data_IF_376810182924
#
_entry.id   IF_376810182924
#
_cell.length_a   1.000
_cell.length_b   1.000
_cell.length_c   1.000
_cell.angle_alpha   90.00
_cell.angle_beta   90.00
_cell.angle_gamma   90.00
#
_symmetry.space_group_name_H-M   'P 1'
#
loop_
_entity.id
_entity.type
_entity.pdbx_description
1 polymer ?
#
# COMPACT_ATOMS: atom_id res chain seq x y z
N UNK A 1 11.75 23.07 -41.98
CA UNK A 1 10.88 22.30 -41.24
C UNK A 1 9.37 23.27 -40.89
N UNK A 2 7.85 22.86 -40.77
CA UNK A 2 7.28 24.01 -40.88
C UNK A 2 6.68 24.46 -39.69
N UNK A 3 7.10 25.71 -39.36
CA UNK A 3 6.91 26.53 -38.15
C UNK A 3 5.85 26.15 -37.05
N UNK A 4 4.77 25.86 -37.56
CA UNK A 4 3.35 25.44 -37.60
C UNK A 4 3.42 24.19 -36.28
N UNK A 5 3.65 23.39 -37.36
CA UNK A 5 4.17 21.78 -36.93
C UNK A 5 5.12 21.45 -35.47
N UNK A 6 6.21 22.76 -35.66
CA UNK A 6 7.17 22.23 -34.71
C UNK A 6 6.69 22.78 -33.30
N UNK A 7 6.07 24.19 -33.32
CA UNK A 7 5.47 24.83 -32.13
C UNK A 7 4.33 23.90 -31.56
N UNK A 8 3.26 22.97 -32.00
CA UNK A 8 2.58 22.27 -32.00
C UNK A 8 3.21 20.55 -31.25
N UNK A 9 3.91 20.58 -31.72
CA UNK A 9 4.93 19.07 -31.13
C UNK A 9 5.41 19.37 -29.73
N UNK A 10 6.23 20.79 -29.80
CA UNK A 10 6.39 21.27 -28.29
C UNK A 10 5.48 21.39 -27.14
N UNK A 11 4.05 21.81 -27.96
CA UNK A 11 3.26 22.16 -27.03
C UNK A 11 2.52 20.65 -26.14
N UNK A 12 2.84 19.48 -27.27
CA UNK A 12 2.53 18.59 -26.95
C UNK A 12 3.17 17.44 -25.82
N UNK A 13 4.71 17.83 -26.00
CA UNK A 13 5.53 17.54 -25.41
C UNK A 13 5.50 18.27 -23.63
N UNK A 14 5.64 19.78 -23.63
CA UNK A 14 5.59 20.17 -22.56
C UNK A 14 4.07 19.43 -21.55
N UNK A 15 2.75 18.94 -22.16
CA UNK A 15 1.23 18.83 -21.77
C UNK A 15 0.96 17.91 -21.97
N UNK A 16 1.18 16.88 -22.52
CA UNK A 16 0.71 15.71 -23.10
C UNK A 16 1.69 14.50 -22.24
N UNK A 17 1.09 13.16 -21.76
CA UNK A 17 2.10 12.19 -21.43
C UNK A 17 2.62 11.64 -22.47
N UNK A 18 2.36 11.81 -23.87
CA UNK A 18 3.18 11.80 -25.06
C UNK A 18 3.40 12.76 -26.20
N UNK A 19 4.38 13.37 -27.13
CA UNK A 19 5.62 11.89 -27.01
C UNK A 19 6.61 12.37 -25.54
N UNK A 20 7.22 11.51 -24.71
CA UNK A 20 7.62 11.64 -23.76
C UNK A 20 9.30 11.44 -23.88
N UNK A 21 9.55 11.40 -25.54
CA UNK A 21 10.98 11.84 -25.84
C UNK A 21 10.61 13.12 -26.81
N UNK A 22 11.75 13.83 -27.18
CA UNK A 22 12.33 14.70 -28.07
C UNK A 22 13.11 14.69 -28.80
N UNK A 23 13.24 14.08 -29.59
CA UNK A 23 14.85 14.17 -30.58
C UNK A 23 14.81 15.89 -31.81
N UNK A 24 16.17 16.22 -31.11
CA UNK A 24 16.20 17.54 -31.83
C UNK A 24 17.57 17.75 -32.29
N UNK A 25 17.84 18.70 -33.36
CA UNK A 25 19.21 19.20 -33.58
C UNK A 25 19.55 20.65 -32.91
N UNK A 26 18.15 21.51 -32.88
CA UNK A 26 18.83 23.02 -32.52
C UNK A 26 17.68 23.25 -31.16
N UNK A 27 16.36 22.31 -30.95
CA UNK A 27 15.17 22.81 -29.99
C UNK A 27 15.14 23.39 -29.04
N UNK A 28 16.49 22.34 -28.46
CA UNK A 28 16.83 23.33 -26.83
C UNK A 28 17.90 24.31 -26.79
N UNK A 29 18.11 24.87 -28.08
CA UNK A 29 18.69 26.25 -28.23
C UNK A 29 17.78 27.24 -27.75
N UNK A 30 16.32 26.87 -28.43
CA UNK A 30 15.11 27.68 -29.22
C UNK A 30 14.05 28.13 -27.43
N UNK A 31 14.74 27.83 -26.54
CA UNK A 31 14.11 29.30 -25.62
C UNK A 31 12.80 28.23 -24.17
N UNK A 32 12.98 26.78 -25.01
CA UNK A 32 12.17 25.70 -24.37
C UNK A 32 11.68 25.13 -23.06
N UNK A 33 10.59 24.75 -22.33
CA UNK A 33 10.76 25.23 -20.69
C UNK A 33 9.11 24.69 -20.58
N UNK A 34 9.20 23.39 -19.87
CA UNK A 34 9.37 22.21 -19.63
C UNK A 34 10.51 22.51 -18.49
N UNK A 35 10.15 22.37 -17.47
CA UNK A 35 10.58 22.17 -15.86
C UNK A 35 11.09 20.61 -15.68
N UNK A 36 10.36 19.90 -16.46
CA UNK A 36 9.75 18.48 -15.90
C UNK A 36 10.95 17.39 -16.32
N UNK A 37 12.22 17.92 -17.50
CA UNK A 37 13.05 17.60 -17.98
C UNK A 37 14.02 16.38 -17.13
N UNK A 38 13.75 15.28 -17.14
CA UNK A 38 14.76 14.07 -16.10
C UNK A 38 16.00 14.00 -16.38
N UNK A 39 16.07 13.94 -18.48
CA UNK A 39 17.16 13.09 -19.36
C UNK A 39 17.85 14.12 -20.00
N UNK A 40 19.09 14.13 -20.46
CA UNK A 40 19.52 14.92 -21.32
C UNK A 40 20.30 13.51 -22.31
N UNK A 41 20.38 13.42 -23.55
CA UNK A 41 21.02 12.67 -24.28
C UNK A 41 21.68 13.05 -25.23
N UNK A 42 23.30 13.63 -25.34
CA UNK A 42 23.98 14.40 -26.48
C UNK A 42 24.31 13.16 -27.89
N UNK A 43 23.63 13.17 -28.63
CA UNK A 43 24.08 12.20 -29.96
C UNK A 43 24.79 12.83 -30.68
N UNK A 44 25.44 13.91 -30.25
CA UNK A 44 26.24 14.83 -31.51
C UNK A 44 26.88 16.11 -30.44
N UNK A 45 28.06 16.23 -30.96
CA UNK A 45 29.42 16.97 -30.01
C UNK A 45 28.95 18.08 -30.40
N UNK A 46 28.77 18.94 -29.60
CA UNK A 46 28.76 20.82 -28.94
C UNK A 46 29.61 21.08 -28.97
N UNK A 47 30.27 21.92 -29.45
CA UNK A 47 31.47 23.08 -30.52
C UNK A 47 31.19 24.35 -29.28
N UNK A 48 30.21 24.36 -28.43
CA UNK A 48 29.98 25.96 -27.78
C UNK A 48 29.80 25.64 -26.59
N UNK A 49 30.92 25.86 -25.54
CA UNK A 49 30.35 25.75 -23.50
C UNK A 49 29.32 26.51 -23.82
N UNK A 50 28.74 27.75 -23.69
CA UNK A 50 28.05 28.52 -23.85
C UNK A 50 26.55 27.97 -24.33
N UNK A 51 26.50 27.00 -25.32
CA UNK A 51 25.28 26.02 -25.79
C UNK A 51 25.04 25.35 -25.18
N UNK A 52 26.15 24.81 -24.30
CA UNK A 52 26.24 23.49 -23.40
C UNK A 52 25.55 23.54 -22.09
N UNK A 53 26.21 24.65 -21.38
CA UNK A 53 26.01 25.13 -20.26
C UNK A 53 24.47 25.61 -20.89
N UNK A 54 23.74 26.45 -21.67
CA UNK A 54 22.25 26.78 -21.64
C UNK A 54 21.01 25.81 -22.10
N UNK A 55 22.16 24.17 -22.37
CA UNK A 55 21.40 22.86 -22.66
C UNK A 55 21.25 22.72 -21.13
N UNK A 56 22.22 22.17 -20.28
CA UNK A 56 22.01 22.32 -18.94
C UNK A 56 21.31 22.41 -17.96
N UNK A 57 21.21 24.30 -18.15
CA UNK A 57 20.55 25.14 -17.39
C UNK A 57 18.97 25.14 -17.73
N UNK A 58 18.45 23.93 -19.00
CA UNK A 58 17.35 23.55 -19.03
C UNK A 58 16.60 22.43 -17.99
N UNK A 59 17.62 21.47 -17.93
CA UNK A 59 17.28 20.23 -16.88
C UNK A 59 18.08 20.61 -15.55
N UNK A 60 18.36 22.15 -14.90
CA UNK A 60 18.26 22.25 -13.46
C UNK A 60 17.07 22.90 -12.91
N UNK A 61 16.38 22.69 -13.97
CA UNK A 61 15.00 23.40 -13.23
C UNK A 61 14.16 22.33 -11.95
N UNK A 62 13.96 22.72 -10.99
CA UNK A 62 13.55 21.30 -9.86
C UNK A 62 11.52 21.94 -10.54
N UNK A 63 11.39 20.64 -9.79
CA UNK A 63 9.74 20.13 -10.65
C UNK A 63 9.28 19.67 -9.03
N UNK A 64 8.56 20.16 -8.47
CA UNK A 64 7.74 19.33 -7.12
C UNK A 64 6.86 18.38 -7.14
N UNK A 65 5.78 18.62 -8.60
CA UNK A 65 5.14 17.73 -9.36
C UNK A 65 5.70 16.16 -9.64
N UNK A 66 6.71 15.85 -9.94
CA UNK A 66 7.43 14.67 -10.05
C UNK A 66 8.83 14.23 -9.19
N UNK A 67 8.85 15.01 -8.03
CA UNK A 67 9.76 15.14 -7.17
C UNK A 67 10.79 15.20 -7.80
N UNK A 68 11.59 15.75 -8.84
CA UNK A 68 12.33 16.21 -9.41
C UNK A 68 13.72 16.22 -8.37
N UNK A 69 14.86 15.44 -8.25
CA UNK A 69 15.54 15.91 -7.12
C UNK A 69 17.30 16.08 -7.86
N UNK A 70 17.01 15.35 -9.29
CA UNK A 70 18.14 14.74 -10.31
C UNK A 70 17.40 15.14 -11.62
N UNK A 71 18.68 15.29 -12.46
CA UNK A 71 18.53 14.78 -14.04
C UNK A 71 19.43 13.70 -14.38
N UNK A 72 19.48 12.69 -15.45
CA UNK A 72 20.77 12.23 -16.32
C UNK A 72 21.64 13.06 -17.12
N UNK A 73 22.44 12.44 -17.78
CA UNK A 73 22.99 12.95 -18.99
C UNK A 73 23.85 11.65 -19.85
N UNK A 74 23.24 11.58 -20.94
CA UNK A 74 23.58 10.66 -21.59
C UNK A 74 24.76 10.91 -22.77
N UNK A 75 25.96 10.36 -23.04
CA UNK A 75 26.78 11.30 -23.68
C UNK A 75 27.57 10.19 -24.31
N UNK A 76 27.28 9.47 -25.57
CA UNK A 76 27.77 8.53 -26.11
C UNK A 76 29.16 9.22 -27.56
N UNK A 77 29.84 10.62 -27.06
CA UNK A 77 29.91 11.08 -27.96
C UNK A 77 30.91 12.11 -27.69
N UNK A 78 31.23 12.46 -26.07
CA UNK A 78 32.11 12.59 -25.32
C UNK A 78 32.38 14.29 -25.56
N UNK A 79 30.90 15.03 -25.19
CA UNK A 79 30.69 16.60 -25.30
C UNK A 79 31.21 16.64 -23.71
N UNK A 80 30.86 15.97 -22.85
CA UNK A 80 31.08 16.27 -21.25
C UNK A 80 32.42 16.53 -21.21
N UNK A 81 33.48 15.39 -21.24
CA UNK A 81 34.65 15.26 -20.68
C UNK A 81 35.68 16.30 -21.43
N UNK A 82 35.03 16.86 -22.82
CA UNK A 82 35.67 17.64 -24.15
C UNK A 82 35.35 19.30 -23.06
N UNK A 83 34.41 19.46 -22.52
CA UNK A 83 33.99 20.64 -22.32
C UNK A 83 34.29 20.73 -20.13
N UNK A 84 34.18 19.94 -20.09
CA UNK A 84 34.39 19.57 -18.43
C UNK A 84 35.64 20.57 -18.17
N UNK A 85 36.95 20.70 -18.82
CA UNK A 85 37.96 22.19 -18.19
C UNK A 85 37.79 23.03 -18.41
N UNK A 86 36.23 23.65 -18.88
CA UNK A 86 36.08 25.00 -19.50
C UNK A 86 34.95 25.18 -18.59
N UNK A 87 33.95 24.08 -18.27
CA UNK A 87 32.38 24.24 -17.73
C UNK A 87 32.53 24.91 -16.40
N UNK A 88 31.81 25.90 -15.96
CA UNK A 88 31.50 26.03 -14.86
C UNK A 88 30.59 25.33 -14.14
N UNK A 89 29.77 24.76 -14.30
CA UNK A 89 28.50 23.94 -14.10
C UNK A 89 29.61 22.42 -13.75
N UNK A 90 30.08 22.80 -12.73
CA UNK A 90 30.84 21.46 -11.78
C UNK A 90 29.63 20.53 -11.18
N UNK A 91 29.52 19.65 -11.32
CA UNK A 91 28.29 18.49 -10.35
C UNK A 91 28.71 18.28 -8.63
N UNK A 92 28.05 19.27 -7.94
CA UNK A 92 28.77 19.16 -6.80
C UNK A 92 29.30 17.52 -5.94
N UNK A 93 28.71 16.47 -6.66
CA UNK A 93 29.04 14.91 -6.23
C UNK A 93 29.31 14.34 -7.47
N UNK A 94 30.45 13.93 -8.24
CA UNK A 94 30.58 13.10 -9.31
C UNK A 94 30.59 11.95 -9.07
N UNK A 95 30.39 10.83 -7.95
CA UNK A 95 29.63 9.31 -7.92
C UNK A 95 28.47 9.86 -6.71
N UNK A 96 27.80 9.45 -7.56
CA UNK A 96 26.23 9.05 -7.21
C UNK A 96 25.91 8.32 -5.86
N UNK A 97 27.05 6.92 -5.72
CA UNK A 97 27.06 5.87 -4.89
C UNK A 97 27.67 5.97 -3.59
N UNK A 98 28.69 7.02 -3.51
CA UNK A 98 29.72 7.60 -2.42
C UNK A 98 28.95 7.42 -1.33
N UNK A 99 28.74 6.49 -0.63
CA UNK A 99 28.53 6.72 1.04
C UNK A 99 28.90 7.80 1.86
N UNK A 100 28.00 8.14 2.81
CA UNK A 100 27.93 9.18 4.06
C UNK A 100 29.20 8.95 4.62
N UNK A 101 29.59 7.98 4.92
CA UNK A 101 30.79 7.17 5.71
C UNK A 101 32.30 7.27 4.94
N UNK A 102 31.96 6.98 3.51
CA UNK A 102 33.15 7.08 2.44
C UNK A 102 33.84 8.60 2.52
N UNK A 103 32.31 9.40 2.33
CA UNK A 103 32.74 10.74 2.32
C UNK A 103 33.10 11.67 4.12
N UNK A 104 32.75 11.09 5.01
CA UNK A 104 33.63 11.06 6.58
C UNK A 104 35.20 10.78 6.65
N UNK A 105 35.21 9.46 6.09
CA UNK A 105 36.40 8.89 5.81
C UNK A 105 37.30 9.40 4.93
N UNK A 106 36.90 10.03 3.97
CA UNK A 106 37.89 10.80 2.89
C UNK A 106 38.51 12.06 3.58
N UNK A 107 37.72 12.92 4.67
CA UNK A 107 38.52 13.65 5.23
C UNK A 107 39.80 13.69 5.93
N UNK A 108 40.18 12.29 6.26
CA UNK A 108 41.20 12.22 7.04
C UNK A 108 42.29 12.26 6.09
N UNK A 109 42.29 12.28 4.76
CA UNK A 109 43.33 12.58 3.83
C UNK A 109 43.61 13.64 2.88
N UNK A 110 42.98 15.04 4.12
CA UNK A 110 43.03 16.27 3.58
C UNK A 110 43.30 16.70 4.73
N UNK A 111 44.03 17.89 4.94
CA UNK A 111 44.96 19.19 5.73
C UNK A 111 44.56 20.13 5.60
N UNK A 112 44.57 20.54 4.16
CA UNK A 112 44.33 22.18 3.85
C UNK A 112 42.99 22.22 3.98
N UNK A 113 42.61 23.81 4.62
CA UNK A 113 41.65 24.07 4.69
C UNK A 113 40.40 24.20 3.31
N UNK A 114 40.94 24.60 2.69
CA UNK A 114 40.20 24.73 1.43
C UNK A 114 39.24 22.81 0.46
N UNK A 115 40.62 22.14 0.52
CA UNK A 115 40.17 20.59 0.40
C UNK A 115 39.17 20.07 1.48
N UNK A 116 39.49 20.26 2.58
CA UNK A 116 38.40 19.82 3.42
C UNK A 116 36.97 20.31 3.25
N UNK A 117 36.56 21.85 3.68
CA UNK A 117 35.83 22.70 2.84
C UNK A 117 34.95 22.07 1.70
N UNK A 118 35.75 21.86 0.24
CA UNK A 118 34.98 21.06 -0.73
C UNK A 118 34.87 19.62 -0.39
N UNK A 119 35.29 18.96 0.65
CA UNK A 119 34.61 17.83 1.09
C UNK A 119 33.60 17.49 1.85
N UNK A 120 33.53 18.67 2.91
CA UNK A 120 32.30 18.94 3.90
C UNK A 120 31.21 19.15 2.93
N UNK A 121 31.11 20.54 1.99
CA UNK A 121 30.36 20.56 1.24
C UNK A 121 29.81 19.30 0.16
N UNK A 122 30.24 18.27 -0.54
CA UNK A 122 29.94 16.89 -0.92
C UNK A 122 28.97 16.58 0.23
N UNK A 123 29.45 16.25 1.63
CA UNK A 123 29.20 15.39 2.43
C UNK A 123 27.21 16.22 3.20
N UNK A 124 27.29 17.64 3.48
CA UNK A 124 26.41 18.19 3.15
C UNK A 124 25.61 18.35 2.50
N UNK A 125 25.66 18.33 0.99
CA UNK A 125 25.31 17.81 -0.47
C UNK A 125 24.75 16.67 -0.31
N UNK A 126 24.86 15.42 0.14
CA UNK A 126 24.85 13.94 0.19
C UNK A 126 23.78 14.10 1.71
N UNK A 127 24.21 14.58 2.61
CA UNK A 127 23.39 14.30 3.93
C UNK A 127 21.62 15.12 3.27
N UNK A 128 21.65 16.43 2.58
CA UNK A 128 20.56 17.18 2.46
C UNK A 128 19.51 16.38 1.58
N UNK A 129 20.30 15.37 0.54
CA UNK A 129 19.73 14.72 -0.21
C UNK A 129 19.13 13.56 0.41
N UNK A 130 19.09 12.65 1.18
CA UNK A 130 19.05 11.95 1.82
C UNK A 130 18.08 12.42 3.10
N UNK A 131 17.89 13.35 3.82
CA UNK A 131 17.26 13.71 4.24
C UNK A 131 15.75 14.16 3.54
N UNK A 132 15.82 14.51 2.23
CA UNK A 132 14.76 14.70 1.79
C UNK A 132 14.27 13.46 1.44
N UNK A 133 14.85 12.70 1.09
CA UNK A 133 14.43 11.21 0.60
C UNK A 133 13.47 10.24 1.87
N UNK A 134 13.47 10.60 2.88
CA UNK A 134 13.13 10.15 3.91
C UNK A 134 11.44 10.72 4.04
N UNK A 135 10.82 9.80 4.59
CA UNK A 135 9.37 10.26 5.62
C UNK A 135 9.75 10.71 6.74
N UNK A 136 8.24 11.93 6.93
CA UNK A 136 8.33 12.38 7.89
C UNK A 136 8.34 11.56 9.27
N UNK A 137 7.99 10.31 9.09
CA UNK A 137 7.96 9.18 9.76
C UNK A 137 9.55 8.75 10.06
N UNK A 138 10.13 8.61 9.01
CA UNK A 138 11.33 7.93 9.26
C UNK A 138 12.61 8.81 9.78
N UNK A 139 12.55 10.39 9.52
CA UNK A 139 12.85 11.38 9.78
C UNK A 139 12.94 11.43 11.01
N UNK A 140 11.71 11.73 11.81
CA UNK A 140 11.55 11.85 13.45
C UNK A 140 12.14 11.00 13.87
N UNK A 141 11.82 9.06 13.41
CA UNK A 141 12.40 7.86 14.44
C UNK A 141 13.66 8.22 14.58
N UNK A 142 14.49 8.77 13.26
CA UNK A 142 16.07 8.93 13.03
C UNK A 142 16.41 9.80 13.95
N UNK A 143 15.90 11.25 14.15
CA UNK A 143 16.47 12.10 14.64
C UNK A 143 16.27 11.59 16.25
N UNK A 144 15.30 11.12 17.06
CA UNK A 144 14.99 10.68 18.59
C UNK A 144 16.14 9.52 18.89
N UNK A 145 16.32 9.14 18.04
CA UNK A 145 17.76 8.12 18.12
C UNK A 145 19.55 8.85 18.09
N UNK A 146 19.16 9.70 17.01
CA UNK A 146 20.19 10.30 17.12
C UNK A 146 20.74 11.78 18.38
N UNK A 147 19.66 11.91 18.79
CA UNK A 147 19.52 13.04 19.66
C UNK A 147 19.50 14.45 19.26
N UNK A 148 19.62 14.82 17.72
CA UNK A 148 19.47 16.02 17.57
C UNK A 148 18.94 16.19 15.98
N UNK A 149 18.72 17.46 15.45
CA UNK A 149 17.98 17.25 14.17
C UNK A 149 18.68 17.65 12.83
N UNK A 150 18.54 16.69 12.02
CA UNK A 150 19.86 16.55 11.10
C UNK A 150 19.37 17.72 10.17
N UNK A 151 18.34 18.28 9.99
CA UNK A 151 18.53 19.70 9.33
C UNK A 151 19.28 20.90 9.96
N UNK A 152 19.85 20.66 11.24
CA UNK A 152 20.20 21.95 11.75
C UNK A 152 21.56 21.56 11.80
N UNK A 153 21.66 20.18 12.29
CA UNK A 153 23.19 19.73 12.13
C UNK A 153 24.02 19.90 10.85
N UNK A 154 23.10 19.79 9.28
CA UNK A 154 23.65 20.15 8.02
C UNK A 154 23.51 21.63 8.10
N UNK A 155 23.30 22.43 8.68
CA UNK A 155 23.31 23.89 8.53
C UNK A 155 24.63 24.29 9.97
N UNK A 156 24.51 23.63 10.66
CA UNK A 156 26.20 23.90 11.33
C UNK A 156 27.20 24.00 10.68
N UNK A 157 26.84 22.15 9.72
CA UNK A 157 28.29 21.51 9.30
C UNK A 157 28.65 23.23 8.20
N UNK A 158 28.24 23.76 7.29
CA UNK A 158 28.08 24.36 6.42
C UNK A 158 28.51 25.82 7.25
N UNK A 159 28.20 26.48 8.87
CA UNK A 159 28.42 27.53 8.75
C UNK A 159 29.55 27.23 9.76
N UNK A 160 30.39 25.96 10.15
CA UNK A 160 31.53 25.52 11.03
C UNK A 160 32.96 26.39 10.04
N UNK A 161 33.73 26.22 10.92
CA UNK A 161 35.15 26.47 10.43
C UNK A 161 35.74 25.26 9.49
N UNK A 162 36.66 25.02 8.73
CA UNK A 162 36.40 23.30 8.39
C UNK A 162 36.71 22.57 9.01
N UNK A 163 38.16 22.69 9.79
CA UNK A 163 38.55 21.84 11.00
C UNK A 163 37.54 21.50 11.93
N UNK A 164 36.54 22.43 12.41
CA UNK A 164 35.48 22.25 13.40
C UNK A 164 34.63 21.26 12.70
N UNK A 165 34.21 21.70 11.87
CA UNK A 165 33.26 20.88 10.76
C UNK A 165 34.03 19.58 10.38
N UNK A 166 34.74 19.05 10.00
CA UNK A 166 35.70 17.93 10.34
C UNK A 166 35.71 17.13 11.54
N UNK A 167 35.83 17.60 12.17
CA UNK A 167 35.86 17.28 13.76
C UNK A 167 34.29 16.94 14.31
N UNK A 168 33.06 17.80 13.79
CA UNK A 168 31.82 17.46 13.93
C UNK A 168 31.44 16.66 13.43
N UNK A 169 31.80 16.39 12.02
CA UNK A 169 31.16 14.97 11.18
C UNK A 169 32.09 13.93 11.55
N UNK A 170 33.31 13.71 12.20
CA UNK A 170 33.79 12.59 12.21
C UNK A 170 33.32 12.22 13.61
N UNK A 171 32.90 12.86 14.61
CA UNK A 171 32.40 12.71 15.98
C UNK A 171 30.90 12.05 16.10
N UNK A 172 30.64 12.61 14.57
CA UNK A 172 28.36 11.68 14.84
C UNK A 172 28.88 10.97 13.55
N UNK A 173 30.00 10.17 13.19
CA UNK A 173 30.35 8.83 12.04
C UNK A 173 29.10 8.19 12.08
N UNK A 174 28.99 7.63 12.88
CA UNK A 174 28.39 6.08 12.87
C UNK A 174 26.82 6.59 12.69
N UNK A 175 25.91 7.77 13.71
CA UNK A 175 24.92 8.02 13.41
C UNK A 175 24.72 8.83 11.90
N UNK A 176 25.38 9.14 11.14
CA UNK A 176 25.55 9.81 9.82
C UNK A 176 25.81 8.40 9.07
N UNK A 177 26.39 7.98 9.08
CA UNK A 177 26.57 6.50 8.30
C UNK A 177 25.16 5.96 8.34
N UNK A 178 24.90 5.39 9.50
CA UNK A 178 23.03 5.04 9.67
C UNK A 178 22.14 5.47 8.69
N UNK A 179 22.20 6.76 8.33
CA UNK A 179 21.19 7.27 7.67
C UNK A 179 21.67 6.46 6.45
N UNK A 180 22.64 5.86 5.69
CA UNK A 180 22.41 5.56 4.39
C UNK A 180 22.09 4.37 4.29
N UNK A 181 21.84 3.25 5.68
CA UNK A 181 20.75 2.04 5.91
C UNK A 181 19.38 2.55 6.07
N UNK A 182 19.34 3.76 6.46
CA UNK A 182 17.82 4.34 6.42
C UNK A 182 17.12 4.28 5.35
N UNK A 183 17.20 3.24 4.56
CA UNK A 183 15.77 2.59 3.16
C UNK A 183 14.91 4.14 3.12
N UNK A 184 14.81 5.27 2.80
CA UNK A 184 13.88 5.33 1.51
C UNK A 184 13.38 4.85 0.36
N UNK A 185 12.53 4.18 0.50
CA UNK A 185 11.91 3.34 -0.47
C UNK A 185 11.70 3.62 -1.94
N UNK A 186 13.46 3.24 -2.18
CA UNK A 186 13.64 2.75 -4.07
C UNK A 186 13.77 0.76 -3.17
N UNK A 187 12.56 0.40 -3.91
CA UNK A 187 12.78 -1.11 -3.05
C UNK A 187 14.32 -2.23 -3.88
N UNK A 188 14.26 -2.59 -3.19
CA UNK A 188 15.75 -3.54 -2.80
C UNK A 188 15.88 -3.82 -4.78
N UNK A 189 17.31 -3.58 -4.76
CA UNK A 189 17.88 -4.09 -5.89
C UNK A 189 18.00 -5.31 -6.07
N UNK A 190 16.73 -5.77 -6.83
CA UNK A 190 16.25 -7.44 -7.69
C UNK A 190 17.69 -7.97 -8.14
N UNK A 191 18.17 -9.11 -7.50
CA UNK A 191 19.39 -9.44 -8.17
C UNK A 191 18.41 -10.74 -8.71
N UNK A 192 18.58 -10.33 -10.56
CA UNK A 192 17.87 -10.57 -11.77
C UNK A 192 18.43 -11.63 -12.01
N UNK A 193 18.32 -13.06 -12.14
CA UNK A 193 18.72 -14.38 -12.68
C UNK A 193 18.65 -14.58 -13.76
N UNK A 194 19.05 -14.78 -14.65
CA UNK A 194 18.82 -16.06 -16.11
C UNK A 194 19.09 -17.09 -16.19
N UNK A 195 18.89 -17.79 -15.09
CA UNK A 195 18.48 -19.26 -14.43
C UNK A 195 16.89 -19.41 -14.61
N UNK A 196 16.45 -20.51 -15.27
CA UNK A 196 14.94 -20.41 -15.15
C UNK A 196 14.43 -20.78 -13.99
N UNK A 197 13.29 -20.04 -13.32
CA UNK A 197 12.81 -20.49 -11.99
C UNK A 197 12.22 -21.90 -12.13
N UNK A 198 12.57 -22.02 -10.57
CA UNK A 198 12.18 -23.44 -9.81
C UNK A 198 11.54 -23.01 -8.74
N UNK A 199 10.04 -23.68 -8.51
CA UNK A 199 9.63 -23.83 -7.25
C UNK A 199 10.33 -24.62 -6.50
N UNK A 200 10.78 -24.31 -5.23
CA UNK A 200 11.55 -25.34 -4.40
C UNK A 200 10.82 -25.64 -3.30
N UNK A 201 9.85 -24.57 -2.89
CA UNK A 201 8.63 -24.64 -2.15
C UNK A 201 7.63 -23.17 -1.97
N UNK A 202 6.80 -23.76 -1.36
CA UNK A 202 5.90 -22.34 -0.53
C UNK A 202 4.98 -22.75 0.21
N UNK A 203 5.22 -21.61 1.56
CA UNK A 203 4.70 -22.01 2.67
C UNK A 203 3.96 -20.61 2.92
N UNK A 204 2.90 -21.16 3.06
CA UNK A 204 1.53 -19.67 3.83
C UNK A 204 2.08 -19.46 5.16
N UNK A 205 2.72 -18.34 5.75
CA UNK A 205 2.14 -17.71 6.77
C UNK A 205 0.72 -17.50 7.34
N UNK A 206 0.84 -17.55 8.56
CA UNK A 206 -0.29 -17.26 9.52
C UNK A 206 -0.30 -16.67 10.28
N UNK A 207 0.97 -15.84 10.71
CA UNK A 207 1.44 -15.12 11.77
C UNK A 207 2.01 -16.23 12.40
N UNK A 208 3.60 -15.22 12.71
CA UNK A 208 4.29 -16.26 13.72
C UNK A 208 4.90 -17.11 13.27
N UNK A 209 4.91 -18.03 11.77
CA UNK A 209 5.30 -19.37 10.86
C UNK A 209 4.02 -20.32 12.23
N UNK A 210 3.48 -19.77 12.14
CA UNK A 210 2.33 -21.22 12.43
C UNK A 210 1.48 -22.35 10.93
N UNK A 211 1.34 -23.42 10.81
CA UNK A 211 0.55 -24.26 10.11
C UNK A 211 -1.07 -24.15 10.72
N UNK A 212 -1.79 -24.53 9.31
CA UNK A 212 -3.06 -24.30 9.59
C UNK A 212 -3.94 -25.04 10.26
N UNK A 213 -3.26 -25.95 11.42
CA UNK A 213 -3.86 -27.08 12.00
C UNK A 213 -3.51 -25.57 13.43
N UNK A 214 -1.78 -25.38 13.69
CA UNK A 214 -1.88 -24.31 15.17
C UNK A 214 -2.77 -23.20 14.95
N UNK A 215 -2.95 -22.67 13.67
CA UNK A 215 -3.23 -21.64 13.73
C UNK A 215 -5.24 -21.44 13.96
N UNK A 216 -5.44 -22.48 13.66
CA UNK A 216 -7.24 -23.76 13.79
C UNK A 216 -7.55 -24.00 15.32
N UNK A 217 -6.72 -24.01 15.60
CA UNK A 217 -6.52 -24.55 17.43
C UNK A 217 -6.65 -23.46 18.47
N UNK A 218 -5.36 -22.40 17.88
CA UNK A 218 -4.95 -21.09 18.51
C UNK A 218 -6.94 -20.41 18.49
N UNK A 219 -7.18 -20.45 17.10
CA UNK A 219 -8.79 -20.26 16.96
C UNK A 219 -9.39 -20.54 18.36
N UNK A 220 -9.70 -21.87 18.17
CA UNK A 220 -10.48 -22.67 19.19
C UNK A 220 -10.17 -22.11 20.35
N UNK A 221 -9.13 -21.83 20.61
CA UNK A 221 -8.47 -21.62 22.29
C UNK A 221 -9.14 -20.12 23.07
N UNK A 222 -8.94 -19.59 21.31
CA UNK A 222 -9.26 -17.67 22.01
C UNK A 222 -10.98 -18.01 21.97
N UNK A 223 -11.42 -18.48 21.02
CA UNK A 223 -13.09 -18.58 20.87
C UNK A 223 -13.33 -19.66 22.49
N UNK A 224 -12.74 -20.50 22.64
CA UNK A 224 -13.46 -20.89 23.96
C UNK A 224 -13.32 -19.99 25.23
N UNK A 225 -12.45 -19.29 25.15
CA UNK A 225 -11.58 -18.84 26.56
C UNK A 225 -12.54 -17.25 26.52
N UNK A 226 -13.23 -16.63 25.58
CA UNK A 226 -13.51 -14.99 25.33
C UNK A 226 -14.67 -15.42 25.04
N UNK A 227 -15.83 -16.29 24.95
CA UNK A 227 -17.04 -16.81 24.57
C UNK A 227 -17.33 -16.41 25.98
N UNK A 228 -17.43 -16.45 27.14
CA UNK A 228 -18.52 -15.37 27.90
C UNK A 228 -18.00 -13.93 28.02
N UNK A 229 -17.24 -13.54 27.49
CA UNK A 229 -16.53 -12.47 27.87
C UNK A 229 -16.66 -11.49 26.80
N UNK A 230 -17.27 -11.63 25.37
CA UNK A 230 -17.39 -10.89 24.29
C UNK A 230 -18.52 -11.74 23.90
N UNK A 231 -19.54 -10.22 24.00
CA UNK A 231 -21.29 -10.52 24.11
C UNK A 231 -21.23 -11.04 22.48
N UNK A 232 -20.68 -10.66 21.35
CA UNK A 232 -20.86 -10.49 20.16
C UNK A 232 -20.56 -12.41 20.05
N UNK A 233 -19.62 -13.09 20.86
CA UNK A 233 -19.53 -14.33 20.62
C UNK A 233 -20.37 -15.24 21.05
N UNK A 234 -20.51 -14.82 22.10
CA UNK A 234 -21.70 -15.29 22.95
C UNK A 234 -23.14 -15.54 22.33
N UNK A 235 -23.57 -14.22 21.66
CA UNK A 235 -24.42 -14.15 20.74
C UNK A 235 -24.52 -14.90 19.03
N UNK A 236 -23.54 -15.02 19.06
CA UNK A 236 -23.16 -15.83 17.31
C UNK A 236 -23.88 -17.09 17.88
N UNK A 237 -23.09 -18.07 19.22
CA UNK A 237 -23.60 -19.58 19.85
C UNK A 237 -25.35 -19.52 20.23
N UNK A 238 -25.14 -18.81 21.19
CA UNK A 238 -26.70 -18.59 21.68
C UNK A 238 -28.18 -17.79 20.53
N UNK A 239 -27.62 -16.90 20.36
CA UNK A 239 -28.96 -16.51 19.30
C UNK A 239 -28.32 -15.59 17.83
N UNK A 240 -27.11 -16.64 16.59
CA UNK A 240 -27.31 -15.90 15.91
C UNK A 240 -28.18 -14.97 15.32
N UNK A 241 -29.32 -15.04 14.99
CA UNK A 241 -30.90 -14.26 14.73
C UNK A 241 -30.42 -13.51 15.49
N UNK A 242 -30.31 -12.96 16.35
CA UNK A 242 -30.13 -11.87 17.11
C UNK A 242 -29.10 -10.59 16.69
N UNK A 243 -28.19 -10.91 16.46
CA UNK A 243 -27.05 -10.35 15.45
C UNK A 243 -27.46 -8.94 14.79
N UNK A 244 -27.24 -8.05 15.13
CA UNK A 244 -26.88 -6.41 14.54
C UNK A 244 -25.82 -6.60 13.46
N UNK A 245 -25.71 -5.83 12.36
CA UNK A 245 -24.96 -5.34 11.28
C UNK A 245 -23.58 -4.93 11.97
N UNK A 246 -23.79 -3.62 13.39
CA UNK A 246 -22.86 -3.33 14.31
C UNK A 246 -21.87 -4.35 15.02
N UNK A 247 -22.87 -5.10 15.69
CA UNK A 247 -22.88 -6.50 17.03
C UNK A 247 -21.69 -7.15 15.87
N UNK A 248 -21.86 -7.60 14.74
CA UNK A 248 -21.17 -8.78 13.59
C UNK A 248 -19.75 -7.75 13.15
N UNK A 249 -19.80 -6.68 13.12
CA UNK A 249 -18.71 -5.24 12.73
C UNK A 249 -17.58 -5.15 13.57
N UNK A 250 -18.34 -5.56 15.09
CA UNK A 250 -17.55 -5.36 16.54
C UNK A 250 -16.89 -6.45 16.69
N UNK A 251 -17.64 -7.77 16.45
CA UNK A 251 -16.87 -9.17 16.49
C UNK A 251 -15.65 -9.11 15.65
N UNK A 252 -15.60 -8.67 14.23
CA UNK A 252 -14.64 -8.86 13.46
C UNK A 252 -13.28 -8.05 13.58
N UNK A 253 -13.80 -7.04 14.03
CA UNK A 253 -12.46 -5.88 14.70
C UNK A 253 -12.13 -6.54 15.91
N UNK A 254 -12.76 -7.31 16.95
CA UNK A 254 -12.09 -7.81 18.23
C UNK A 254 -11.21 -9.52 17.44
N UNK A 255 -11.82 -10.20 16.64
CA UNK A 255 -11.10 -11.33 16.14
C UNK A 255 -9.54 -10.88 15.33
N UNK A 256 -9.88 -9.72 14.02
CA UNK A 256 -8.72 -9.34 13.47
C UNK A 256 -7.47 -8.61 14.46
N UNK A 257 -7.96 -8.25 15.38
CA UNK A 257 -7.38 -7.41 16.87
C UNK A 257 -6.13 -8.86 17.17
N UNK A 258 -7.21 -9.78 17.45
CA UNK A 258 -6.49 -11.03 17.82
C UNK A 258 -5.27 -12.03 16.33
N UNK A 259 -5.62 -11.23 15.26
CA UNK A 259 -4.99 -12.40 14.51
C UNK A 259 -5.74 -12.52 13.55
N UNK A 260 -7.36 -13.15 13.79
CA UNK A 260 -8.38 -14.17 13.20
C UNK A 260 -9.35 -13.31 12.27
N UNK A 261 -9.26 -13.41 11.18
CA UNK A 261 -10.19 -12.74 10.08
C UNK A 261 -10.20 -14.26 9.10
N UNK A 262 -11.78 -14.17 8.44
CA UNK A 262 -12.91 -14.92 7.58
C UNK A 262 -11.94 -15.52 7.02
N UNK A 263 -11.09 -14.66 6.16
CA UNK A 263 -10.59 -14.96 4.50
C UNK A 263 -9.13 -15.77 5.44
N UNK A 264 -8.31 -15.99 6.23
CA UNK A 264 -7.52 -16.36 6.90
C UNK A 264 -7.84 -18.06 7.34
N UNK A 265 -9.30 -17.54 8.05
CA UNK A 265 -9.76 -18.83 8.54
C UNK A 265 -10.36 -19.63 7.74
N UNK A 266 -10.97 -19.33 6.56
CA UNK A 266 -11.39 -20.11 5.82
C UNK A 266 -10.17 -20.92 4.79
N UNK A 267 -9.33 -20.09 4.49
CA UNK A 267 -7.88 -20.67 3.59
C UNK A 267 -7.27 -21.45 4.50
N UNK A 268 -7.16 -21.65 5.94
CA UNK A 268 -6.43 -22.56 7.07
C UNK A 268 -7.26 -23.70 6.87
N UNK A 269 -8.65 -23.56 6.45
CA UNK A 269 -9.82 -24.89 6.43
C UNK A 269 -9.80 -25.20 5.44
N UNK A 270 -9.63 -25.04 4.64
CA UNK A 270 -9.49 -25.20 2.76
C UNK A 270 -8.37 -25.97 2.55
N UNK A 271 -7.13 -25.66 3.54
CA UNK A 271 -5.67 -26.28 3.44
C UNK A 271 -5.90 -27.66 3.97
N UNK A 272 -6.36 -27.38 5.10
CA UNK A 272 -6.72 -28.60 6.42
C UNK A 272 -7.40 -29.65 5.48
N UNK A 273 -8.87 -29.11 4.77
CA UNK A 273 -9.77 -30.09 4.39
C UNK A 273 -9.60 -30.94 3.06
N UNK A 274 -8.73 -30.03 1.77
CA UNK A 274 -8.57 -29.96 0.71
C UNK A 274 -9.79 -29.73 -0.08
N UNK A 275 -10.99 -28.56 0.56
CA UNK A 275 -12.18 -28.43 0.10
C UNK A 275 -12.31 -26.92 -0.71
N UNK A 276 -12.20 -26.32 -1.00
CA UNK A 276 -12.61 -24.60 -1.23
C UNK A 276 -13.95 -24.25 -0.63
N UNK A 277 -13.96 -23.74 0.10
CA UNK A 277 -14.82 -23.53 1.37
C UNK A 277 -15.04 -21.87 1.83
N UNK A 278 -16.29 -21.04 1.63
CA UNK A 278 -16.18 -19.43 1.96
C UNK A 278 -17.51 -19.22 3.08
N UNK A 279 -16.65 -19.86 4.31
CA UNK A 279 -18.27 -20.01 5.62
C UNK A 279 -18.02 -18.45 5.96
N UNK A 280 -18.91 -17.95 6.14
CA UNK A 280 -18.99 -16.48 7.07
C UNK A 280 -18.47 -16.94 8.66
N UNK A 281 -18.26 -15.58 8.93
CA UNK A 281 -17.64 -15.36 10.14
C UNK A 281 -18.63 -15.72 11.53
N UNK A 282 -19.66 -15.84 11.60
CA UNK A 282 -20.88 -16.17 12.56
C UNK A 282 -20.67 -17.77 12.66
N UNK A 283 -20.54 -18.87 11.30
CA UNK A 283 -20.14 -20.19 11.53
C UNK A 283 -19.00 -20.96 11.57
N UNK A 284 -18.31 -20.25 11.37
CA UNK A 284 -16.36 -20.40 11.97
C UNK A 284 -16.51 -20.32 13.36
N UNK A 285 -17.19 -19.20 13.80
CA UNK A 285 -17.19 -18.88 15.44
C UNK A 285 -17.68 -20.59 15.60
N UNK A 286 -19.56 -20.68 15.22
CA UNK A 286 -19.90 -21.60 15.84
C UNK A 286 -18.78 -22.80 15.28
N UNK A 287 -18.42 -23.44 14.45
CA UNK A 287 -17.77 -24.56 14.35
C UNK A 287 -16.70 -24.80 15.37
N UNK A 288 -16.00 -23.79 16.01
CA UNK A 288 -15.20 -24.11 16.96
C UNK A 288 -15.59 -23.62 18.34
N UNK A 289 -17.04 -23.29 18.46
CA UNK A 289 -17.42 -23.20 19.73
C UNK A 289 -18.74 -23.88 19.63
N UNK A 290 -18.90 -24.77 19.47
CA UNK A 290 -19.91 -25.91 19.86
C UNK A 290 -19.98 -26.89 18.21
N UNK A 291 -18.84 -26.99 17.95
CA UNK A 291 -18.89 -28.32 16.82
C UNK A 291 -19.57 -28.68 15.59
N UNK A 292 -20.30 -27.10 15.45
CA UNK A 292 -21.50 -26.93 14.03
C UNK A 292 -21.22 -27.30 12.77
N UNK A 293 -21.91 -28.24 12.03
CA UNK A 293 -21.93 -28.16 10.52
C UNK A 293 -21.44 -27.54 9.69
N UNK A 294 -19.82 -27.35 9.23
CA UNK A 294 -19.62 -25.86 8.48
C UNK A 294 -20.30 -25.95 6.60
N UNK A 295 -20.59 -24.92 6.72
CA UNK A 295 -21.13 -24.71 5.40
C UNK A 295 -20.83 -23.48 4.50
N UNK A 296 -20.42 -23.88 3.18
CA UNK A 296 -20.53 -22.36 2.81
C UNK A 296 -21.66 -20.97 2.83
N UNK A 297 -21.43 -19.85 2.68
CA UNK A 297 -21.99 -19.02 2.87
C UNK A 297 -23.26 -18.84 1.94
N UNK A 298 -23.36 -19.62 0.57
CA UNK A 298 -24.43 -19.26 -0.37
C UNK A 298 -24.91 -20.74 -0.10
N UNK A 299 -24.76 -22.00 0.28
CA UNK A 299 -25.15 -23.25 0.92
C UNK A 299 -26.23 -23.19 1.90
N UNK A 300 -25.77 -21.84 2.81
CA UNK A 300 -26.39 -22.33 4.01
C UNK A 300 -27.54 -20.86 3.26
N UNK A 301 -27.92 -20.01 2.92
CA UNK A 301 -28.23 -19.02 2.73
C UNK A 301 -29.68 -19.90 1.42
N UNK A 302 -29.22 -20.44 0.95
CA UNK A 302 -29.91 -21.37 -0.13
C UNK A 302 -31.07 -22.46 0.49
N UNK A 303 -30.12 -23.47 1.86
CA UNK A 303 -31.10 -24.37 2.44
C UNK A 303 -31.64 -23.50 3.51
N UNK A 304 -31.92 -22.94 3.95
CA UNK A 304 -32.55 -22.30 4.47
C UNK A 304 -33.89 -21.43 4.16
N UNK A 305 -33.74 -20.88 2.89
CA UNK A 305 -34.61 -20.18 1.93
C UNK A 305 -35.13 -21.70 1.36
N UNK A 306 -34.45 -22.62 0.54
CA UNK A 306 -35.45 -23.86 0.01
C UNK A 306 -36.25 -24.68 1.22
N UNK A 307 -36.19 -24.56 2.81
CA UNK A 307 -36.60 -25.34 4.23
C UNK A 307 -37.80 -24.20 4.20
N UNK A 308 -37.41 -22.76 4.03
CA UNK A 308 -38.84 -21.65 4.28
C UNK A 308 -40.04 -22.02 2.82
N UNK A 309 -39.31 -22.29 1.79
CA UNK A 309 -39.94 -22.59 0.87
C UNK A 309 -40.63 -23.67 0.67
N UNK A 310 -40.74 -24.78 1.65
CA UNK A 310 -41.19 -26.16 2.01
C UNK A 310 -42.05 -26.06 3.13
N UNK A 311 -42.01 -25.13 4.12
CA UNK A 311 -42.78 -25.04 5.20
C UNK A 311 -44.22 -24.26 4.84
N UNK A 312 -44.32 -23.23 3.89
CA UNK A 312 -44.86 -22.21 3.18
C UNK A 312 -45.33 -22.13 1.84
N UNK A 313 -46.79 -22.32 1.61
CA UNK A 313 -47.08 -21.96 0.58
C UNK A 313 -47.12 -20.41 -0.35
N UNK A 314 -46.18 -20.16 -0.57
CA UNK A 314 -46.13 -18.58 -1.55
C UNK A 314 -46.59 -18.44 -2.76
N UNK A 315 -46.82 -17.69 -2.91
CA UNK A 315 -47.17 -16.95 -4.33
C UNK A 315 -46.47 -16.64 -5.38
N UNK A 316 -46.08 -16.47 -6.36
CA UNK A 316 -45.25 -15.70 -7.25
C UNK A 316 -45.04 -14.55 -6.58
N UNK A 317 -45.46 -13.71 -6.03
CA UNK A 317 -45.00 -12.28 -5.76
C UNK A 317 -44.17 -12.79 -4.75
N UNK A 318 -44.64 -13.31 -3.79
CA UNK A 318 -43.71 -13.12 -2.42
C UNK A 318 -42.39 -14.07 -2.92
N UNK A 319 -42.58 -15.84 -3.92
CA UNK A 319 -40.86 -15.95 -4.24
C UNK A 319 -39.93 -14.77 -4.72
N UNK A 320 -40.51 -14.54 -5.78
CA UNK A 320 -39.86 -12.89 -6.02
C UNK A 320 -38.93 -12.25 -5.52
N UNK A 321 -40.09 -12.35 -4.34
CA UNK A 321 -39.25 -11.06 -3.06
C UNK A 321 -38.34 -11.83 -2.25
N UNK A 322 -38.54 -13.43 -1.98
CA UNK A 322 -37.78 -14.03 -1.40
C UNK A 322 -36.22 -14.69 -1.97
N UNK A 323 -36.59 -14.74 -3.42
CA UNK A 323 -35.24 -14.49 -4.19
C UNK A 323 -33.97 -13.25 -4.12
N UNK A 324 -35.02 -12.12 -3.69
CA UNK A 324 -34.10 -10.94 -3.61
C UNK A 324 -33.69 -10.70 -1.87
N UNK A 325 -34.63 -11.49 -1.12
CA UNK A 325 -34.27 -11.68 0.10
C UNK A 325 -32.68 -12.22 0.06
N UNK A 326 -32.62 -13.52 -0.66
CA UNK A 326 -31.62 -14.50 -1.03
C UNK A 326 -30.44 -13.88 -1.80
N UNK A 327 -30.88 -13.20 -2.24
CA UNK A 327 -30.02 -12.34 -3.13
C UNK A 327 -29.24 -11.22 -2.68
N UNK A 328 -30.03 -10.73 -1.49
CA UNK A 328 -29.73 -9.61 -0.27
C UNK A 328 -28.54 -10.39 0.49
N UNK A 329 -29.08 -11.49 0.81
CA UNK A 329 -28.39 -12.17 2.17
C UNK A 329 -27.04 -12.99 1.55
N UNK A 330 -26.80 -13.04 0.26
CA UNK A 330 -25.18 -13.70 -0.36
C UNK A 330 -24.52 -12.50 -0.05
N UNK A 331 -25.20 -10.95 -0.20
CA UNK A 331 -24.09 -9.78 -0.21
C UNK A 331 -23.86 -9.42 1.48
N UNK A 332 -24.51 -9.55 2.21
CA UNK A 332 -25.08 -9.47 3.22
C UNK A 332 -25.83 -10.35 4.35
N UNK A 333 -25.09 -10.56 5.60
CA UNK A 333 -25.40 -11.86 6.50
C UNK A 333 -26.31 -11.64 7.37
N UNK A 334 -26.57 -10.13 7.63
CA UNK A 334 -27.92 -9.79 8.50
C UNK A 334 -29.23 -9.05 7.80
N UNK A 335 -29.96 -9.94 8.25
CA UNK A 335 -31.52 -9.51 7.51
C UNK A 335 -32.01 -9.14 9.43
N UNK A 336 -32.57 -8.12 9.16
CA UNK A 336 -33.96 -7.69 10.13
C UNK A 336 -34.88 -6.49 9.82
N UNK A 337 -36.14 -6.47 10.21
CA UNK A 337 -37.20 -5.23 9.76
C UNK A 337 -36.69 -3.92 9.30
N UNK A 338 -35.53 -3.44 10.00
CA UNK A 338 -34.87 -2.00 9.33
C UNK A 338 -34.24 -1.85 7.90
N UNK A 339 -33.56 -3.39 7.38
CA UNK A 339 -32.81 -3.44 6.39
C UNK A 339 -33.75 -2.83 5.16
N UNK A 340 -34.99 -3.41 5.56
CA UNK A 340 -36.12 -3.24 4.37
C UNK A 340 -36.36 -1.70 4.28
N UNK A 341 -36.18 -1.05 4.76
CA UNK A 341 -36.79 0.51 5.16
C UNK A 341 -35.50 1.67 4.92
N UNK A 342 -34.14 0.79 5.17
CA UNK A 342 -32.54 1.06 5.14
C UNK A 342 -32.18 1.24 3.58
N UNK A 343 -32.05 -0.47 2.87
CA UNK A 343 -31.46 -0.77 1.92
C UNK A 343 -32.43 -0.44 0.61
N UNK A 344 -31.60 0.44 -0.25
CA UNK A 344 -32.53 0.78 -1.64
C UNK A 344 -32.80 -0.67 -2.47
N UNK A 345 -32.47 -2.01 -2.35
CA UNK A 345 -33.08 -2.94 -3.25
C UNK A 345 -34.72 -3.25 -2.60
N UNK A 346 -35.14 -2.81 -1.41
CA UNK A 346 -36.30 -2.97 -0.86
C UNK A 346 -36.87 -1.28 -0.30
N UNK A 347 -36.38 -0.77 -0.34
CA UNK A 347 -36.75 0.66 -0.29
C UNK A 347 -37.45 1.89 -1.36
N UNK A 348 -36.56 1.21 -2.30
CA UNK A 348 -37.32 1.52 -3.98
C UNK A 348 -38.24 0.98 -4.15
N UNK A 349 -38.93 0.20 -4.00
CA UNK A 349 -40.27 -0.76 -3.97
C UNK A 349 -41.10 -0.54 -2.95
N UNK A 350 -41.05 0.35 -2.03
CA UNK A 350 -41.78 0.89 -0.94
C UNK A 350 -41.47 0.37 0.51
N UNK A 351 -40.39 -0.22 0.50
CA UNK A 351 -40.05 -0.23 2.24
C UNK A 351 -40.82 -1.51 3.14
N UNK A 352 -40.78 -1.83 4.09
CA UNK A 352 -40.91 -2.21 5.40
C UNK A 352 -42.70 -3.12 4.75
N UNK A 353 -43.64 -1.72 5.19
CA UNK A 353 -45.02 -1.57 5.14
C UNK A 353 -45.59 -1.84 3.67
N UNK A 354 -45.03 -2.24 2.42
CA UNK A 354 -45.38 -2.60 1.55
C UNK A 354 -44.93 -4.18 1.31
N UNK A 355 -43.96 -4.52 1.60
CA UNK A 355 -43.24 -5.67 1.55
C UNK A 355 -44.53 -6.52 2.61
N UNK A 356 -44.14 -6.17 3.65
CA UNK A 356 -45.32 -6.46 4.54
C UNK A 356 -47.23 -7.33 4.16
N UNK A 357 -47.29 -5.74 3.49
CA UNK A 357 -49.24 -6.48 2.23
C UNK A 357 -49.33 -7.32 1.72
N UNK A 358 -47.71 -7.74 0.90
CA UNK A 358 -47.66 -8.73 0.33
C UNK A 358 -47.30 -10.17 0.64
N UNK A 359 -46.76 -10.01 2.21
CA UNK A 359 -46.94 -11.33 2.86
C UNK A 359 -47.65 -11.12 3.92
N UNK A 360 -48.81 -10.41 3.53
CA UNK A 360 -50.03 -10.68 4.52
C UNK A 360 -50.28 -9.98 5.73
N UNK A 361 -48.97 -9.25 6.34
CA UNK A 361 -48.81 -8.99 7.86
C UNK A 361 -48.46 -9.85 8.44
N UNK A 362 -47.20 -11.26 7.97
CA UNK A 362 -46.63 -12.28 8.32
C UNK A 362 -45.31 -11.74 8.19
N UNK A 363 -44.56 -10.35 7.25
CA UNK A 363 -42.97 -10.81 6.82
C UNK A 363 -42.17 -10.77 7.91
N UNK A 364 -42.62 -10.24 9.75
CA UNK A 364 -41.60 -10.15 10.47
C UNK A 364 -41.23 -11.76 11.26
N UNK A 365 -42.29 -12.56 11.01
CA UNK A 365 -42.45 -13.77 11.11
C UNK A 365 -41.72 -14.47 10.19
N UNK A 366 -41.69 -14.29 8.99
CA UNK A 366 -40.74 -15.14 8.02
C UNK A 366 -39.33 -14.80 7.94
N UNK A 367 -39.42 -13.43 8.27
CA UNK A 367 -37.88 -12.82 8.74
C UNK A 367 -37.28 -13.31 9.54
N UNK A 368 -37.85 -13.60 11.14
CA UNK A 368 -37.19 -14.30 11.89
C UNK A 368 -37.59 -15.92 11.77
N UNK A 369 -38.10 -16.89 11.08
CA UNK A 369 -38.40 -17.88 10.80
C UNK A 369 -37.07 -18.28 9.76
N UNK A 370 -36.69 -17.27 8.71
CA UNK A 370 -35.86 -17.06 7.64
C UNK A 370 -34.18 -17.04 8.54
N UNK A 371 -34.34 -16.32 9.74
CA UNK A 371 -32.61 -16.35 10.50
C UNK A 371 -32.78 -17.11 11.20
N UNK A 372 -33.83 -17.95 11.88
CA UNK A 372 -33.50 -19.06 12.40
C UNK A 372 -32.65 -20.37 12.01
N UNK A 373 -33.78 -20.58 10.47
CA UNK A 373 -33.20 -21.72 9.51
C UNK A 373 -31.34 -21.33 9.41
N UNK A 374 -30.85 -19.89 8.98
CA UNK A 374 -29.64 -19.58 8.32
C UNK A 374 -28.87 -20.68 9.90
N UNK A 375 -29.01 -20.84 11.12
CA UNK A 375 -28.11 -21.43 11.84
C UNK A 375 -28.99 -22.44 12.74
N UNK A 376 -29.72 -23.04 12.09
CA UNK A 376 -30.71 -24.48 13.07
C UNK A 376 -29.60 -25.60 12.69
N UNK A 377 -28.64 -25.59 13.75
CA UNK A 377 -27.47 -26.89 13.13
C UNK A 377 -28.40 -28.27 13.71
N UNK A 378 -29.95 -27.79 13.70
CA UNK A 378 -30.79 -29.57 13.84
C UNK A 378 -29.94 -30.45 14.88
N UNK A 379 -29.20 -30.04 16.50
CA UNK A 379 -28.62 -30.90 17.25
C UNK A 379 -27.42 -31.88 16.26
N UNK A 380 -27.21 -31.13 15.03
CA UNK A 380 -25.65 -32.22 15.36
C UNK A 380 -24.70 -30.93 15.54
N UNK A 381 -24.80 -31.17 17.09
CA UNK A 381 -23.06 -30.75 17.72
C UNK A 381 -22.78 -32.15 17.67
N UNK A 382 -21.34 -32.03 16.97
CA UNK A 382 -20.54 -32.69 16.79
C UNK A 382 -19.79 -33.41 17.44
#
# INVERSE_FOLDING_TARGET
GNPKRTRELVRRFKNEPYPSIAVTVDLLTTGIDVPELTTLVFMRRVKSRILFEQMLGRATRLCPSIHKTHFEIFDPVGVYEALEPVSTMKPISANPTTTIAQLIDGLDYYEDDDDVQVQIDKLVAKLQRKIRSLSDKQLKAAEEHAGFSFEEFTRDLHGDDPQAAKQRAKQQREILAALDEVHANKGHAVVISDQPDELVSHTRDYGGGARPEDYLEAFSDYIATHINEVAALNLCVTKPADLTRETLRELELTLDRAGFNATRLNRAISEMTNAEMAADIISLVRRYAIGSVLLSHEERIHRAVERLKAAHSFSKQELNWLMRIETYLINDSVLNASVFDTDDRFKSKGGFKKLDKVFHGELADIVHELNTYLYDDKGHVA
#
